data_IF_924258899602
#
_entry.id   IF_924258899602
#
_cell.length_a   1.000
_cell.length_b   1.000
_cell.length_c   1.000
_cell.angle_alpha   90.00
_cell.angle_beta   90.00
_cell.angle_gamma   90.00
#
_symmetry.space_group_name_H-M   'P 1'
#
loop_
_entity.id
_entity.type
_entity.pdbx_description
1 polymer ?
#
# COMPACT_ATOMS: atom_id res chain seq x y z
N UNK A 1 -12.61 0.24 -63.91
CA UNK A 1 -11.73 -0.39 -62.86
C UNK A 1 -10.99 0.80 -61.48
N UNK A 2 -11.31 2.32 -61.36
CA UNK A 2 -10.68 2.49 -60.28
C UNK A 2 -11.79 3.24 -59.63
N UNK A 3 -12.95 3.11 -59.60
CA UNK A 3 -14.13 3.38 -58.58
C UNK A 3 -14.36 2.32 -57.56
N UNK A 4 -14.09 0.85 -57.75
CA UNK A 4 -14.21 -0.13 -56.48
C UNK A 4 -12.80 -0.42 -55.67
N UNK A 5 -11.93 0.51 -55.60
CA UNK A 5 -10.80 0.60 -54.86
C UNK A 5 -11.12 0.90 -53.53
N UNK A 6 -11.46 2.22 -53.88
CA UNK A 6 -12.35 3.45 -52.56
C UNK A 6 -13.20 2.45 -52.17
N UNK A 7 -13.98 1.53 -51.93
CA UNK A 7 -14.71 0.79 -51.58
C UNK A 7 -14.74 0.27 -50.56
N UNK A 8 -13.65 -0.55 -50.98
CA UNK A 8 -13.24 -1.92 -50.54
C UNK A 8 -11.94 -1.21 -49.20
N UNK A 9 -10.90 -0.37 -49.62
CA UNK A 9 -10.51 0.24 -48.54
C UNK A 9 -11.17 1.13 -47.34
N UNK A 10 -12.21 2.03 -47.72
CA UNK A 10 -13.29 2.14 -46.32
C UNK A 10 -13.58 1.30 -46.02
N UNK A 11 -14.16 -0.01 -46.79
CA UNK A 11 -14.68 -0.82 -45.40
C UNK A 11 -13.38 -1.90 -44.37
N UNK A 12 -12.52 -1.95 -45.20
CA UNK A 12 -11.23 -2.27 -43.96
C UNK A 12 -10.94 -1.53 -42.76
N UNK A 13 -10.85 -0.27 -43.32
CA UNK A 13 -10.89 1.14 -42.11
C UNK A 13 -11.95 1.03 -41.03
N UNK A 14 -13.18 0.43 -41.76
CA UNK A 14 -14.17 0.72 -40.65
C UNK A 14 -14.86 -0.83 -39.47
N UNK A 15 -13.82 -1.41 -40.20
CA UNK A 15 -13.96 -2.76 -39.25
C UNK A 15 -12.66 -2.91 -37.61
N UNK A 16 -11.54 -1.86 -37.87
CA UNK A 16 -10.72 -1.98 -37.33
C UNK A 16 -10.85 -0.81 -35.94
N UNK A 17 -12.23 0.16 -36.15
CA UNK A 17 -12.80 0.87 -35.23
C UNK A 17 -13.83 0.53 -33.87
N UNK A 18 -13.62 -0.69 -34.51
CA UNK A 18 -14.69 -1.61 -33.61
C UNK A 18 -13.72 -2.53 -32.56
N UNK A 19 -12.25 -2.14 -32.37
CA UNK A 19 -12.03 -3.45 -31.68
C UNK A 19 -10.88 -2.35 -30.48
N UNK A 20 -10.97 -1.35 -30.91
CA UNK A 20 -10.22 -0.44 -30.00
C UNK A 20 -11.13 0.37 -28.89
N UNK A 21 -12.78 0.09 -28.59
CA UNK A 21 -13.01 0.50 -27.79
C UNK A 21 -13.36 0.19 -26.27
N UNK A 22 -12.80 -1.27 -25.96
CA UNK A 22 -13.00 -2.25 -25.26
C UNK A 22 -12.20 -2.32 -24.18
N UNK A 23 -10.67 -1.38 -24.36
CA UNK A 23 -9.14 -1.04 -23.29
C UNK A 23 -10.10 0.07 -22.59
N UNK A 24 -11.10 0.52 -22.30
CA UNK A 24 -11.15 2.07 -21.59
C UNK A 24 -12.72 1.79 -20.95
N UNK A 25 -13.21 0.95 -20.97
CA UNK A 25 -14.58 0.78 -19.79
C UNK A 25 -14.26 0.20 -18.41
N UNK A 26 -13.48 0.38 -17.63
CA UNK A 26 -13.12 -0.15 -16.80
C UNK A 26 -12.67 1.53 -15.68
N UNK A 27 -12.94 2.70 -15.92
CA UNK A 27 -13.22 3.75 -14.92
C UNK A 27 -13.91 4.26 -15.06
N UNK A 28 -15.15 4.11 -14.64
CA UNK A 28 -16.44 4.85 -14.25
C UNK A 28 -16.39 5.39 -12.73
N UNK A 29 -15.46 6.16 -12.83
CA UNK A 29 -15.46 6.71 -11.16
C UNK A 29 -14.83 8.16 -11.21
N UNK A 30 -15.37 8.54 -12.11
CA UNK A 30 -15.27 10.37 -12.24
C UNK A 30 -15.07 11.21 -11.59
N UNK A 31 -15.62 10.80 -10.05
CA UNK A 31 -15.12 11.31 -8.65
C UNK A 31 -14.01 11.12 -7.85
N UNK A 32 -12.73 10.13 -7.78
CA UNK A 32 -11.93 10.11 -7.19
C UNK A 32 -9.98 10.83 -7.75
N UNK A 33 -10.35 11.20 -9.52
CA UNK A 33 -9.11 11.60 -10.07
C UNK A 33 -9.61 13.20 -10.23
N UNK A 34 -10.45 13.26 -10.07
CA UNK A 34 -10.56 14.90 -10.46
C UNK A 34 -10.68 15.71 -8.78
N UNK A 35 -10.73 15.00 -7.79
CA UNK A 35 -10.73 15.81 -6.12
C UNK A 35 -9.09 15.89 -6.03
N UNK A 36 -7.97 14.81 -6.39
CA UNK A 36 -6.95 14.92 -5.75
C UNK A 36 -5.95 16.11 -7.16
N UNK A 37 -6.79 16.58 -8.24
CA UNK A 37 -5.74 17.45 -8.95
C UNK A 37 -6.58 18.83 -9.43
N UNK A 38 -8.25 19.06 -8.61
CA UNK A 38 -8.63 20.25 -8.89
C UNK A 38 -8.51 21.13 -7.35
N UNK A 39 -7.38 20.79 -6.35
CA UNK A 39 -6.91 21.82 -5.84
C UNK A 39 -5.60 22.47 -6.02
N UNK A 40 -5.14 22.41 -7.07
CA UNK A 40 -4.46 23.11 -7.72
C UNK A 40 -4.54 24.88 -9.00
N UNK A 41 -4.95 25.46 -8.12
CA UNK A 41 -5.32 26.87 -8.64
C UNK A 41 -4.10 27.21 -8.65
N UNK A 42 -2.80 26.57 -9.00
CA UNK A 42 -1.69 27.22 -9.06
C UNK A 42 -1.37 27.44 -10.66
N UNK A 43 -1.81 28.07 -11.51
CA UNK A 43 -1.28 28.95 -12.66
C UNK A 43 0.23 29.51 -12.49
N UNK A 44 1.09 28.89 -11.80
CA UNK A 44 2.41 29.36 -12.54
C UNK A 44 3.03 27.91 -12.96
N UNK A 45 3.62 27.48 -13.59
CA UNK A 45 4.65 26.84 -14.61
C UNK A 45 5.03 25.50 -13.91
N UNK A 46 4.66 24.50 -14.41
CA UNK A 46 5.63 23.27 -13.95
C UNK A 46 5.86 22.64 -15.57
N UNK A 47 6.86 22.94 -15.04
CA UNK A 47 8.08 22.40 -15.90
C UNK A 47 8.10 20.90 -15.67
N UNK A 48 7.97 19.96 -16.67
CA UNK A 48 7.58 18.72 -16.89
C UNK A 48 9.22 18.22 -16.56
N UNK A 49 9.37 17.83 -14.88
CA UNK A 49 10.66 17.77 -15.15
C UNK A 49 10.83 16.30 -14.97
N UNK A 50 11.31 15.38 -15.83
CA UNK A 50 11.45 13.64 -16.18
C UNK A 50 12.12 13.56 -14.40
N UNK A 51 11.79 12.75 -13.88
CA UNK A 51 11.63 11.87 -12.45
C UNK A 51 12.61 10.65 -12.46
N UNK A 52 13.79 10.94 -13.70
CA UNK A 52 14.50 9.58 -14.37
C UNK A 52 15.73 10.40 -14.47
N UNK A 53 16.63 10.94 -13.33
CA UNK A 53 18.04 11.08 -13.52
C UNK A 53 18.84 11.30 -12.25
N UNK A 54 18.66 11.14 -11.02
CA UNK A 54 19.22 11.36 -9.78
C UNK A 54 19.89 10.47 -9.07
N UNK A 55 20.04 9.43 -9.69
CA UNK A 55 20.79 8.28 -8.88
C UNK A 55 22.16 7.91 -9.19
N UNK A 56 22.72 9.06 -10.09
CA UNK A 56 24.34 8.86 -9.87
C UNK A 56 25.01 10.01 -10.14
N UNK A 57 25.02 11.09 -8.87
CA UNK A 57 25.62 12.12 -8.03
C UNK A 57 25.76 12.20 -6.59
N UNK A 58 26.20 10.76 -6.65
CA UNK A 58 26.81 10.38 -5.08
C UNK A 58 28.54 10.04 -5.16
N UNK A 59 28.94 11.70 -6.25
CA UNK A 59 30.64 12.07 -5.82
C UNK A 59 30.52 13.15 -5.34
N UNK A 60 29.68 14.02 -4.34
CA UNK A 60 30.32 15.06 -3.91
C UNK A 60 29.74 14.92 -1.94
N UNK A 61 30.66 13.93 -2.20
CA UNK A 61 31.73 14.24 -0.71
C UNK A 61 32.18 15.18 -0.40
N UNK A 62 32.18 16.13 0.06
CA UNK A 62 33.13 16.95 0.40
C UNK A 62 32.97 18.61 0.82
N UNK A 63 32.28 19.19 0.80
CA UNK A 63 30.98 20.30 1.70
C UNK A 63 30.57 19.95 2.97
N UNK A 64 31.24 19.50 3.85
CA UNK A 64 30.27 19.31 5.44
C UNK A 64 31.15 19.37 6.44
N UNK A 65 32.53 19.96 6.10
CA UNK A 65 33.19 20.36 7.17
C UNK A 65 33.32 21.75 7.36
N UNK A 66 32.15 22.74 7.77
CA UNK A 66 32.51 24.18 8.89
C UNK A 66 31.16 24.53 9.21
N UNK A 67 30.64 23.67 9.89
CA UNK A 67 29.70 24.83 11.30
C UNK A 67 30.19 24.24 12.72
N UNK A 68 31.22 24.53 13.61
CA UNK A 68 31.39 24.38 14.44
C UNK A 68 30.42 25.67 15.51
N UNK A 69 28.98 25.60 15.79
CA UNK A 69 28.65 26.25 16.57
C UNK A 69 28.11 25.09 18.17
N UNK A 70 28.91 26.02 19.07
CA UNK A 70 28.79 25.05 20.19
C UNK A 70 27.36 25.60 20.88
N UNK A 71 26.27 24.67 20.96
CA UNK A 71 25.03 25.33 21.91
C UNK A 71 24.94 24.92 23.22
N UNK A 72 25.45 25.98 24.22
CA UNK A 72 25.05 25.97 25.24
C UNK A 72 24.08 25.29 26.35
N UNK A 73 24.25 24.61 26.60
CA UNK A 73 23.35 24.44 28.39
C UNK A 73 21.77 24.31 27.67
N UNK A 74 20.80 23.27 27.69
CA UNK A 74 19.75 23.45 27.29
C UNK A 74 19.61 22.63 29.27
N UNK A 75 18.78 23.40 30.02
CA UNK A 75 18.46 22.95 31.37
C UNK A 75 17.88 21.62 31.21
N UNK A 76 18.65 20.68 31.92
CA UNK A 76 17.83 19.22 32.40
C UNK A 76 16.57 19.57 33.22
N UNK A 77 15.45 19.07 32.81
CA UNK A 77 14.41 19.40 33.45
C UNK A 77 14.22 17.90 33.98
N UNK A 78 14.83 17.59 35.22
CA UNK A 78 14.38 16.45 36.23
C UNK A 78 13.17 16.02 36.59
N UNK A 79 12.66 15.25 35.28
CA UNK A 79 11.13 15.03 35.69
C UNK A 79 11.11 13.95 36.76
N UNK A 80 10.84 14.43 37.89
CA UNK A 80 10.45 13.68 39.08
C UNK A 80 9.20 12.49 38.75
N UNK A 81 9.99 11.17 38.25
CA UNK A 81 8.71 10.17 38.31
C UNK A 81 8.06 10.00 39.75
N UNK A 82 6.95 10.04 39.78
CA UNK A 82 6.08 9.82 41.04
C UNK A 82 5.85 8.08 40.60
N UNK A 83 6.68 7.55 41.75
CA UNK A 83 6.43 5.97 41.93
C UNK A 83 5.09 5.96 42.66
N UNK A 84 3.51 5.49 42.00
CA UNK A 84 2.57 5.29 43.31
C UNK A 84 2.73 4.11 43.27
N UNK A 85 3.03 3.54 44.65
CA UNK A 85 3.01 2.25 45.16
C UNK A 85 1.46 2.09 45.38
N UNK A 86 1.19 1.19 44.41
CA UNK A 86 0.21 0.15 44.47
C UNK A 86 0.17 -0.46 45.41
N UNK A 87 -1.12 -0.58 46.50
CA UNK A 87 -1.17 -1.23 47.53
C UNK A 87 -2.22 -2.44 47.58
N UNK A 88 -0.95 -3.30 47.98
CA UNK A 88 -1.64 -5.04 47.75
C UNK A 88 -3.04 -4.95 49.00
N UNK A 89 -3.86 -4.74 48.45
CA UNK A 89 -5.05 -5.13 49.13
C UNK A 89 -5.21 -7.20 48.83
N UNK A 90 -4.61 -8.02 50.15
CA UNK A 90 -5.55 -9.47 50.27
C UNK A 90 -6.62 -9.13 50.30
N UNK A 91 -7.18 -10.39 49.96
CA UNK A 91 -8.49 -11.22 50.16
C UNK A 91 -9.35 -11.73 49.98
N UNK A 92 -9.56 -12.82 50.32
CA UNK A 92 -10.23 -14.17 49.87
C UNK A 92 -10.17 -15.18 48.61
N UNK A 93 -9.70 -15.94 48.90
CA UNK A 93 -9.33 -17.06 48.98
C UNK A 93 -11.28 -17.68 49.08
N UNK A 94 -11.71 -17.61 48.27
CA UNK A 94 -13.21 -18.62 48.52
C UNK A 94 -13.44 -19.34 47.08
N UNK A 95 -12.80 -20.59 47.06
CA UNK A 95 -13.07 -22.03 46.47
C UNK A 95 -14.44 -22.11 45.92
N UNK A 96 -14.57 -21.57 44.66
CA UNK A 96 -15.79 -22.42 43.39
C UNK A 96 -15.45 -23.23 43.11
N UNK A 97 -15.16 -24.63 43.28
CA UNK A 97 -14.85 -25.32 42.08
C UNK A 97 -16.19 -25.23 40.62
N UNK A 98 -15.77 -24.67 39.44
CA UNK A 98 -16.76 -24.36 38.76
C UNK A 98 -15.78 -25.20 37.15
N UNK A 99 -16.41 -26.26 36.75
CA UNK A 99 -15.59 -26.92 35.82
C UNK A 99 -14.71 -26.16 34.62
N UNK A 100 -13.52 -26.52 35.01
CA UNK A 100 -12.36 -25.86 33.64
C UNK A 100 -12.75 -26.50 32.89
N UNK A 101 -14.01 -25.70 31.94
CA UNK A 101 -14.35 -25.97 30.56
C UNK A 101 -12.60 -25.81 29.64
N UNK A 102 -11.90 -27.67 29.37
CA UNK A 102 -10.72 -27.32 28.60
C UNK A 102 -11.57 -26.69 27.07
N UNK A 103 -11.23 -25.51 26.95
CA UNK A 103 -11.21 -24.42 25.64
C UNK A 103 -9.52 -25.51 24.53
N UNK A 104 -10.61 -26.17 23.98
CA UNK A 104 -9.11 -26.91 22.76
C UNK A 104 -9.15 -25.66 22.21
N UNK A 105 -7.89 -25.51 22.50
CA UNK A 105 -6.35 -24.48 21.66
C UNK A 105 -6.57 -25.18 20.30
N UNK A 106 -8.03 -25.23 19.25
CA UNK A 106 -7.62 -25.77 18.09
C UNK A 106 -6.45 -24.84 17.39
N UNK A 107 -5.79 -25.27 17.44
CA UNK A 107 -4.58 -24.95 16.52
C UNK A 107 -4.92 -24.43 14.83
N UNK A 108 -5.54 -23.42 15.15
CA UNK A 108 -5.88 -22.47 13.72
C UNK A 108 -4.67 -22.78 12.95
N UNK A 109 -4.27 -23.24 12.18
CA UNK A 109 -3.42 -23.25 11.30
C UNK A 109 -4.02 -22.15 10.59
N UNK A 110 -3.67 -20.73 10.72
CA UNK A 110 -3.78 -19.29 10.20
C UNK A 110 -2.79 -19.51 8.67
N UNK A 111 -3.55 -19.97 7.94
CA UNK A 111 -3.27 -20.08 6.65
C UNK A 111 -2.63 -18.71 5.80
N UNK A 112 -1.45 -18.32 6.16
CA UNK A 112 -1.14 -17.03 5.43
C UNK A 112 -1.22 -17.10 3.64
N UNK A 113 -2.40 -15.93 3.59
CA UNK A 113 -3.00 -15.94 2.26
C UNK A 113 -1.95 -15.06 1.53
N UNK A 114 -0.71 -15.86 0.50
CA UNK A 114 -0.37 -15.02 -0.50
C UNK A 114 -0.73 -14.41 -1.62
N UNK A 115 -0.12 -12.98 -2.05
CA UNK A 115 -0.88 -12.40 -2.91
C UNK A 115 0.66 -11.42 -4.12
N UNK A 116 0.45 -12.23 -4.96
CA UNK A 116 1.57 -12.30 -6.08
C UNK A 116 1.81 -10.63 -6.77
N UNK A 117 2.80 -10.00 -6.70
CA UNK A 117 2.83 -8.72 -7.85
C UNK A 117 3.70 -9.01 -8.54
N UNK A 118 2.86 -8.85 -9.97
CA UNK A 118 3.17 -9.33 -10.96
C UNK A 118 3.78 -8.16 -12.09
N UNK A 119 4.49 -8.23 -13.14
CA UNK A 119 4.51 -7.46 -14.23
C UNK A 119 2.99 -7.12 -14.72
N UNK A 120 1.96 -7.76 -14.83
CA UNK A 120 0.81 -7.87 -15.09
C UNK A 120 0.04 -7.00 -14.18
N UNK A 121 0.09 -6.73 -12.76
CA UNK A 121 -0.49 -6.29 -11.73
C UNK A 121 -0.55 -7.55 -10.72
N UNK A 122 -1.95 -7.24 -9.68
CA UNK A 122 -1.46 -7.80 -8.20
C UNK A 122 -2.43 -8.88 -8.80
N UNK A 123 -2.34 -10.07 -7.58
CA UNK A 123 -3.28 -11.93 -8.10
C UNK A 123 -3.26 -11.81 -6.84
N UNK A 124 -4.20 -12.60 -6.19
CA UNK A 124 -5.73 -11.93 -6.91
C UNK A 124 -5.57 -10.41 -6.82
N UNK A 125 -6.74 -10.11 -7.18
CA UNK A 125 -6.64 -8.05 -7.11
C UNK A 125 -7.58 -8.01 -6.06
N UNK A 126 -8.28 -9.69 -5.65
CA UNK A 126 -9.38 -8.67 -4.93
C UNK A 126 -8.74 -10.28 -3.60
N UNK A 127 -9.02 -9.99 -2.30
CA UNK A 127 -8.32 -11.10 -1.37
C UNK A 127 -9.49 -10.99 -0.05
N UNK A 128 -10.25 -12.09 0.46
CA UNK A 128 -11.38 -12.12 1.00
C UNK A 128 -10.39 -13.04 2.62
N UNK A 129 -10.11 -12.49 3.65
CA UNK A 129 -9.56 -12.54 5.03
C UNK A 129 -10.76 -12.61 6.02
N UNK A 130 -10.46 -13.20 7.17
CA UNK A 130 -11.22 -13.19 8.55
C UNK A 130 -9.74 -12.28 9.07
N UNK A 131 -10.68 -11.87 10.47
CA UNK A 131 -10.10 -10.67 11.20
C UNK A 131 -8.95 -10.90 11.99
N UNK A 132 -7.49 -10.62 12.30
CA UNK A 132 -6.57 -11.39 12.16
C UNK A 132 -5.54 -12.40 11.45
N UNK A 133 -5.99 -12.14 10.19
CA UNK A 133 -5.28 -13.25 9.72
C UNK A 133 -4.72 -12.48 8.80
N UNK A 134 -2.97 -12.99 8.75
CA UNK A 134 -2.14 -12.63 8.52
C UNK A 134 -2.29 -12.49 6.21
N UNK A 135 -1.83 -11.56 5.61
CA UNK A 135 -1.76 -11.82 4.26
C UNK A 135 0.03 -10.85 4.11
N UNK A 136 0.23 -12.25 2.98
CA UNK A 136 1.89 -11.85 2.58
C UNK A 136 2.11 -11.64 1.00
N UNK A 137 2.62 -9.98 0.64
CA UNK A 137 3.03 -9.80 -0.65
C UNK A 137 3.61 -10.11 -1.16
N UNK A 138 3.97 -10.60 -2.20
CA UNK A 138 5.38 -11.29 -2.71
C UNK A 138 5.98 -10.70 -4.04
N UNK A 139 7.14 -9.68 -4.05
CA UNK A 139 7.03 -9.11 -5.49
C UNK A 139 7.91 -10.11 -6.63
N UNK A 140 6.87 -10.73 -7.52
CA UNK A 140 7.70 -11.42 -8.53
C UNK A 140 7.49 -10.98 -10.00
N UNK A 141 8.21 -9.52 -10.23
CA UNK A 141 8.28 -8.89 -11.03
C UNK A 141 9.92 -9.35 -10.91
N UNK A 142 10.82 -9.23 -12.78
CA UNK A 142 12.16 -9.73 -12.84
C UNK A 142 12.92 -8.38 -12.38
N UNK A 143 12.46 -7.12 -12.49
CA UNK A 143 13.26 -6.07 -13.14
C UNK A 143 12.48 -4.69 -11.83
N UNK A 144 11.20 -4.32 -11.80
CA UNK A 144 10.99 -3.56 -11.05
C UNK A 144 11.22 -3.68 -9.30
N UNK A 145 11.30 -3.16 -8.89
CA UNK A 145 10.62 -3.06 -7.22
C UNK A 145 9.07 -2.62 -7.14
N UNK A 146 8.38 -3.11 -6.32
CA UNK A 146 6.79 -2.68 -6.10
C UNK A 146 7.00 -1.55 -4.44
N UNK A 147 6.06 -0.79 -4.50
CA UNK A 147 5.89 -0.18 -3.09
C UNK A 147 4.43 -0.32 -2.52
N UNK A 148 3.76 -0.97 -1.77
CA UNK A 148 2.59 -1.07 -1.38
C UNK A 148 2.03 0.00 -0.79
N UNK A 149 1.00 0.66 -0.76
CA UNK A 149 0.97 1.96 0.18
C UNK A 149 -0.86 1.43 0.53
N UNK A 150 -1.36 1.58 1.56
CA UNK A 150 -2.69 1.50 1.63
C UNK A 150 -3.14 2.58 1.56
N UNK A 151 -4.48 2.60 1.13
CA UNK A 151 -5.84 4.39 0.75
C UNK A 151 -6.48 4.48 1.65
N UNK A 152 -6.66 5.40 1.90
CA UNK A 152 -8.18 5.78 3.20
C UNK A 152 -7.78 5.05 4.27
N UNK A 153 -8.88 4.30 4.61
CA UNK A 153 -8.81 3.65 5.78
C UNK A 153 -7.61 2.63 6.27
N UNK A 154 -6.83 2.82 5.37
CA UNK A 154 -5.14 1.66 6.17
C UNK A 154 -4.13 2.63 5.42
N UNK A 155 -4.34 3.57 5.51
CA UNK A 155 -3.28 5.00 5.16
C UNK A 155 -1.77 4.63 5.84
N UNK A 156 -1.74 3.70 6.88
CA UNK A 156 -0.61 3.38 7.45
C UNK A 156 0.15 2.63 7.16
N UNK A 157 -0.45 1.82 6.48
CA UNK A 157 0.24 0.21 5.80
C UNK A 157 1.12 1.06 4.21
N UNK A 158 2.59 0.78 4.80
CA UNK A 158 3.49 1.24 3.77
C UNK A 158 4.40 -0.21 3.83
N UNK A 159 4.86 -0.67 2.87
CA UNK A 159 5.93 -2.01 2.21
C UNK A 159 7.35 -1.22 2.76
N UNK A 160 7.72 -0.18 2.13
CA UNK A 160 8.88 0.36 1.80
C UNK A 160 8.94 -0.46 0.31
N UNK A 161 10.21 -0.19 -0.35
CA UNK A 161 10.53 -0.99 -1.48
C UNK A 161 10.98 -2.18 -1.71
N UNK A 162 10.39 -3.16 -2.19
CA UNK A 162 10.19 -4.53 -2.35
C UNK A 162 10.78 -4.64 -3.41
N UNK A 163 12.11 -5.55 -3.17
CA UNK A 163 13.10 -5.91 -4.69
C UNK A 163 12.43 -7.14 -4.78
N UNK A 164 12.30 -7.56 -6.13
CA UNK A 164 12.14 -9.00 -6.85
C UNK A 164 12.47 -10.49 -5.66
N UNK A 165 11.77 -10.72 -5.55
CA UNK A 165 11.50 -12.05 -4.83
C UNK A 165 11.48 -11.75 -2.92
N UNK A 166 11.16 -10.31 -2.83
CA UNK A 166 10.95 -9.71 -1.39
C UNK A 166 9.59 -10.08 -1.16
N UNK A 167 8.91 -10.09 0.15
CA UNK A 167 7.74 -10.43 0.70
C UNK A 167 7.21 -9.36 1.77
N UNK A 168 6.60 -8.94 1.92
CA UNK A 168 5.76 -8.07 2.89
C UNK A 168 4.32 -8.30 3.51
N UNK A 169 4.58 -8.70 4.96
CA UNK A 169 3.54 -9.15 5.76
C UNK A 169 2.85 -8.08 6.65
N UNK A 170 1.37 -7.93 6.78
CA UNK A 170 0.23 -7.38 7.61
C UNK A 170 -0.77 -7.66 7.91
N UNK A 171 -1.20 -7.76 8.73
CA UNK A 171 -2.55 -8.11 9.42
C UNK A 171 -3.54 -6.72 10.09
N UNK A 172 -4.42 -7.19 9.45
CA UNK A 172 -5.87 -6.39 9.71
C UNK A 172 -7.04 -7.20 11.18
N UNK A 173 -7.09 -6.00 11.91
CA UNK A 173 -7.67 -6.13 13.11
C UNK A 173 -9.19 -5.94 12.79
N UNK A 174 -9.49 -4.98 12.59
CA UNK A 174 -10.80 -4.62 11.79
C UNK A 174 -11.30 -5.44 10.52
N UNK A 175 -12.71 -5.77 10.88
CA UNK A 175 -13.84 -5.99 9.62
C UNK A 175 -13.97 -4.84 8.53
N UNK A 176 -13.92 -4.96 7.45
CA UNK A 176 -13.97 -3.81 6.70
C UNK A 176 -13.59 -4.25 4.97
N UNK A 177 -13.65 -3.53 4.09
CA UNK A 177 -13.67 -3.26 2.86
C UNK A 177 -11.52 -2.31 2.40
N UNK A 178 -10.78 -2.48 2.28
CA UNK A 178 -9.50 -2.42 2.37
C UNK A 178 -8.83 -2.03 1.18
N UNK A 179 -8.58 -0.91 0.51
CA UNK A 179 -7.51 -0.71 -0.79
C UNK A 179 -6.17 -0.23 -0.73
N UNK A 180 -5.37 -0.68 -1.82
CA UNK A 180 -4.13 -0.24 -1.76
C UNK A 180 -3.53 0.04 -2.79
N UNK A 181 -2.51 0.15 -3.26
CA UNK A 181 -1.89 0.61 -4.72
C UNK A 181 -0.72 0.16 -4.57
N UNK A 182 0.02 -0.28 -5.88
CA UNK A 182 1.24 -0.22 -6.14
C UNK A 182 2.49 1.42 -6.40
N UNK A 183 2.54 1.87 -5.55
CA UNK A 183 3.39 3.14 -5.66
C UNK A 183 4.38 3.05 -6.82
N UNK A 184 4.66 2.16 -7.16
CA UNK A 184 5.58 2.47 -8.36
C UNK A 184 5.29 2.40 -9.81
N UNK A 185 4.24 1.77 -10.19
CA UNK A 185 3.45 1.16 -11.02
C UNK A 185 2.03 1.83 -11.27
N UNK A 186 1.58 3.10 -12.25
CA UNK A 186 0.41 3.70 -11.57
C UNK A 186 -0.79 3.19 -12.18
N UNK A 187 -1.97 2.88 -11.20
CA UNK A 187 -3.29 2.33 -11.98
C UNK A 187 -3.14 0.63 -11.74
N UNK A 188 -2.25 0.57 -10.59
CA UNK A 188 -2.44 -1.11 -10.28
C UNK A 188 -2.56 -1.34 -8.78
N UNK A 189 -3.97 -1.43 -8.85
CA UNK A 189 -5.22 -1.53 -7.31
C UNK A 189 -4.93 -2.95 -6.60
N UNK A 190 -5.24 -3.25 -5.63
CA UNK A 190 -5.67 -3.96 -4.68
C UNK A 190 -6.52 -3.81 -3.35
N UNK A 191 -7.78 -4.74 -3.56
CA UNK A 191 -8.79 -4.72 -1.93
C UNK A 191 -8.60 -5.99 -1.24
N UNK A 192 -9.26 -5.51 -0.47
CA UNK A 192 -9.10 -6.42 0.87
C UNK A 192 -9.96 -7.05 0.98
N UNK A 193 -10.62 -7.31 1.45
CA UNK A 193 -12.38 -7.61 2.13
C UNK A 193 -12.29 -8.52 3.91
N UNK A 194 -12.48 -8.26 4.96
CA UNK A 194 -11.76 -8.80 5.98
C UNK A 194 -13.54 -8.52 6.60
N UNK A 195 -13.73 -10.24 6.98
CA UNK A 195 -14.77 -10.77 7.50
C UNK A 195 -14.44 -10.75 9.10
N UNK A 196 -15.58 -10.83 9.50
CA UNK A 196 -15.95 -10.86 11.56
C UNK A 196 -15.34 -12.21 11.36
#
# INVERSE_FOLDING_TARGET
MKKWIFVILFFLLSVNVLAGTKLFMYYDNDYTAKQIFAQSDLEDKFILVPFYNNLLERKNLDLLNTLENPITDIPIIKTQITETSITENQINENLVSESFVEKKNQNQNSEIIEVLITDQGIEPSEVVINVNQEISWKNKRKKLPALLMGLREINIMNSGFLYPEESFHWKIDEPGVYTYADGIVIGIIGKIVVNQ
#
